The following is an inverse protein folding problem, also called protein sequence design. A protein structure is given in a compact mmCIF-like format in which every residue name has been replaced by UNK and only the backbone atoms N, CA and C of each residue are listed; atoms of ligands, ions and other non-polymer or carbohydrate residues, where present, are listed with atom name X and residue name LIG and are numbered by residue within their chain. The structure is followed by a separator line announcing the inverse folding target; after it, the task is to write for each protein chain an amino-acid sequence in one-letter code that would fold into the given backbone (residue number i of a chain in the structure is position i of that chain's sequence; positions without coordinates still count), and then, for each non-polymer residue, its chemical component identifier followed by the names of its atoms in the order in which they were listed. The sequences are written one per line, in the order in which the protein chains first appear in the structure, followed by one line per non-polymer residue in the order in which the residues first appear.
data_IF_526325254704
#
_entry.id   IF_526325254704
#
_cell.length_a   1.000
_cell.length_b   1.000
_cell.length_c   1.000
_cell.angle_alpha   90.00
_cell.angle_beta   90.00
_cell.angle_gamma   90.00
#
_symmetry.space_group_name_H-M   'P 1'
#
loop_
_entity.id
_entity.type
_entity.pdbx_description
1 polymer ?
#
# COMPACT_ATOMS: atom_id res chain seq x y z
N UNK A 1 4.74 -19.96 5.58
CA UNK A 1 3.47 -20.46 4.66
C UNK A 1 3.40 -19.90 3.35
N UNK A 2 2.60 -20.30 2.80
CA UNK A 2 2.51 -19.23 1.55
C UNK A 2 1.07 -19.12 1.22
N UNK A 3 -0.06 -17.98 1.10
CA UNK A 3 -1.09 -17.92 0.64
C UNK A 3 -1.51 -16.92 -0.32
N UNK A 4 -2.44 -17.24 -1.66
CA UNK A 4 -2.11 -16.55 -2.44
C UNK A 4 -3.90 -15.93 -2.73
N UNK A 5 -3.67 -14.32 -2.48
CA UNK A 5 -5.19 -13.29 -2.85
C UNK A 5 -5.15 -12.55 -3.48
N UNK A 6 -6.49 -12.23 -3.51
CA UNK A 6 -6.92 -11.19 -4.84
C UNK A 6 -8.37 -10.18 -3.72
N UNK A 7 -8.09 -9.07 -4.10
CA UNK A 7 -8.54 -7.78 -3.56
C UNK A 7 -8.91 -7.06 -4.59
N UNK A 8 -9.98 -6.95 -5.12
CA UNK A 8 -10.67 -6.70 -6.40
C UNK A 8 -9.14 -6.07 -7.32
N UNK A 9 -8.52 -5.50 -7.84
CA UNK A 9 -7.41 -5.26 -8.37
C UNK A 9 -6.03 -5.75 -8.26
N UNK A 10 -6.30 -5.72 -6.88
CA UNK A 10 -4.65 -6.19 -5.95
C UNK A 10 -4.53 -7.78 -6.16
N UNK A 11 -3.54 -8.33 -6.59
CA UNK A 11 -3.75 -10.07 -6.45
C UNK A 11 -1.98 -10.49 -6.34
N UNK A 12 -1.68 -11.18 -5.16
CA UNK A 12 -0.59 -11.41 -5.01
C UNK A 12 -0.47 -12.57 -3.89
N UNK A 13 0.59 -12.61 -3.64
CA UNK A 13 1.24 -14.20 -2.52
C UNK A 13 1.98 -13.24 -1.67
N UNK A 14 1.11 -14.11 -0.47
CA UNK A 14 1.82 -13.59 1.06
C UNK A 14 2.81 -14.71 1.21
N UNK A 15 4.16 -14.59 1.63
CA UNK A 15 4.60 -16.19 2.40
C UNK A 15 4.66 -15.17 3.44
N UNK A 16 4.74 -16.08 4.67
CA UNK A 16 4.88 -15.49 6.02
C UNK A 16 4.93 -16.44 6.99
N UNK A 17 5.67 -16.27 8.14
CA UNK A 17 5.89 -17.14 9.40
C UNK A 17 4.51 -17.74 9.98
N UNK A 18 3.67 -17.10 10.35
CA UNK A 18 2.62 -17.65 10.48
C UNK A 18 1.26 -16.97 10.74
N UNK A 19 -0.37 -17.38 10.52
CA UNK A 19 -1.48 -17.51 10.04
C UNK A 19 -1.75 -16.05 10.30
N UNK A 20 -1.49 -15.05 11.79
CA UNK A 20 -1.75 -14.02 12.48
C UNK A 20 -1.71 -12.78 11.59
N UNK A 21 -0.02 -12.85 11.01
CA UNK A 21 0.55 -11.90 10.10
C UNK A 21 -0.15 -11.64 8.26
N UNK A 22 -0.73 -13.30 7.96
CA UNK A 22 -0.83 -13.27 6.36
C UNK A 22 -2.69 -12.47 6.56
N UNK A 23 -3.57 -12.79 8.25
CA UNK A 23 -4.48 -11.97 8.24
C UNK A 23 -4.56 -10.61 7.87
N UNK A 24 -3.15 -9.96 9.08
CA UNK A 24 -3.36 -9.24 9.28
C UNK A 24 -2.33 -8.21 8.10
N UNK A 25 -1.56 -8.81 7.21
CA UNK A 25 -1.32 -8.13 5.93
C UNK A 25 -2.63 -7.93 4.76
N UNK A 26 -3.40 -8.60 5.21
CA UNK A 26 -4.54 -8.81 3.96
C UNK A 26 -4.91 -7.85 3.94
N UNK A 27 -5.67 -7.65 5.88
CA UNK A 27 -6.51 -6.89 6.19
C UNK A 27 -6.06 -5.34 5.80
N UNK A 28 -4.40 -5.13 6.48
CA UNK A 28 -3.81 -3.63 5.69
C UNK A 28 -3.58 -3.47 4.40
N UNK A 29 -3.67 -3.99 3.27
CA UNK A 29 -3.73 -4.18 1.95
C UNK A 29 -5.11 -3.63 1.97
N UNK A 30 -6.16 -4.24 2.20
CA UNK A 30 -7.44 -4.11 2.03
C UNK A 30 -7.76 -2.50 2.55
N UNK A 31 -7.56 -2.14 3.93
CA UNK A 31 -7.98 -0.99 4.32
C UNK A 31 -7.33 0.23 3.56
N UNK A 32 -5.70 -0.17 3.35
CA UNK A 32 -5.24 1.04 2.56
C UNK A 32 -5.35 1.34 1.03
N UNK A 33 -5.85 0.56 0.76
CA UNK A 33 -6.60 0.32 -0.84
C UNK A 33 -8.29 1.27 -0.87
N UNK A 34 -8.56 0.92 -0.10
CA UNK A 34 -10.21 1.78 0.38
C UNK A 34 -9.63 3.05 0.65
N UNK A 35 -9.21 3.31 1.44
CA UNK A 35 -7.93 4.46 2.18
C UNK A 35 -8.21 5.20 0.47
N UNK A 36 -6.92 4.50 -0.60
CA UNK A 36 -6.29 5.16 -1.41
C UNK A 36 -7.51 5.41 -2.89
N UNK A 37 -8.58 4.28 -3.01
CA UNK A 37 -9.66 5.07 -3.77
C UNK A 37 -10.60 6.12 -3.68
N UNK A 38 -11.24 6.15 -2.05
CA UNK A 38 -11.56 7.10 -1.25
C UNK A 38 -10.81 8.75 -1.82
N UNK A 39 -9.44 8.16 -1.60
CA UNK A 39 -8.81 9.77 -1.78
C UNK A 39 -8.26 10.25 -3.22
N UNK A 40 -8.43 9.25 -4.19
CA UNK A 40 -8.14 9.59 -5.66
C UNK A 40 -9.80 9.87 -6.28
N UNK A 41 -11.17 9.94 -5.59
CA UNK A 41 -12.55 10.02 -5.91
C UNK A 41 -12.20 11.44 -5.38
N UNK A 42 -11.76 12.27 -4.65
CA UNK A 42 -11.93 13.83 -4.33
C UNK A 42 -10.65 14.12 -5.23
N UNK A 43 -9.60 13.83 -5.18
CA UNK A 43 -8.01 14.20 -6.00
C UNK A 43 -7.51 13.07 -7.26
N UNK A 44 -8.82 13.14 -7.85
CA UNK A 44 -8.79 12.75 -9.83
C UNK A 44 -7.13 12.77 -9.93
N UNK A 45 -6.65 13.69 -9.74
CA UNK A 45 -4.88 14.01 -10.45
C UNK A 45 -4.56 12.66 -9.96
N UNK A 46 -4.55 12.27 -8.79
CA UNK A 46 -3.55 11.31 -8.28
C UNK A 46 -3.32 10.34 -9.28
N UNK A 47 -4.58 9.74 -9.58
CA UNK A 47 -4.59 8.30 -10.11
C UNK A 47 -3.58 8.83 -11.92
N UNK A 48 -3.86 10.02 -12.49
CA UNK A 48 -2.97 10.04 -13.65
C UNK A 48 -1.77 10.77 -13.84
N UNK A 49 -1.40 11.30 -12.82
CA UNK A 49 -0.31 12.39 -13.01
C UNK A 49 0.90 11.49 -13.30
N UNK A 50 1.72 11.72 -13.91
CA UNK A 50 3.04 11.21 -14.21
C UNK A 50 4.24 11.50 -13.87
N UNK A 51 3.92 13.15 -12.83
CA UNK A 51 5.25 13.61 -12.32
C UNK A 51 4.59 13.82 -10.93
N UNK A 52 5.63 14.03 -9.91
CA UNK A 52 5.25 13.98 -8.45
C UNK A 52 4.28 15.41 -8.19
N UNK A 53 3.57 14.91 -7.55
CA UNK A 53 2.28 16.09 -7.00
C UNK A 53 2.97 15.94 -5.45
N UNK A 54 2.11 17.59 -5.28
CA UNK A 54 1.81 17.79 -3.45
C UNK A 54 0.53 17.09 -3.23
N UNK A 55 0.74 17.15 -2.19
CA UNK A 55 -0.79 16.56 -1.15
C UNK A 55 -0.65 17.14 0.27
N UNK A 56 -1.65 17.22 0.50
CA UNK A 56 -2.52 17.79 2.19
C UNK A 56 -1.20 17.42 2.89
N UNK A 57 -1.01 18.06 4.04
CA UNK A 57 -0.29 17.74 5.38
C UNK A 57 -0.90 16.69 6.26
N UNK A 58 -2.14 16.87 6.26
CA UNK A 58 -3.52 15.63 7.00
C UNK A 58 -3.99 14.21 5.94
N UNK A 59 -2.79 14.18 4.89
CA UNK A 59 -3.11 13.46 3.66
C UNK A 59 -3.08 12.13 4.71
N UNK A 60 -3.63 10.76 3.92
CA UNK A 60 -3.81 9.57 4.50
C UNK A 60 -2.47 8.56 4.44
N UNK A 61 -1.98 7.81 5.66
CA UNK A 61 -0.17 7.53 5.20
C UNK A 61 -0.05 6.98 3.98
N UNK A 62 -0.51 6.03 3.43
CA UNK A 62 -0.55 5.07 2.19
C UNK A 62 0.14 6.44 0.98
N UNK A 63 -0.74 7.61 0.76
CA UNK A 63 -1.12 8.55 0.40
C UNK A 63 0.55 9.08 0.69
N UNK A 64 0.69 9.39 1.80
CA UNK A 64 2.41 10.16 2.30
C UNK A 64 3.54 9.44 1.46
N UNK A 65 3.27 7.74 1.83
CA UNK A 65 4.47 6.86 1.67
C UNK A 65 4.46 6.96 -0.05
N UNK A 66 3.48 6.76 -0.73
CA UNK A 66 3.47 6.91 -2.27
C UNK A 66 3.91 8.25 -2.80
N UNK A 67 3.92 9.37 -2.01
CA UNK A 67 4.06 10.92 -2.51
C UNK A 67 6.02 10.83 -2.36
N UNK A 68 6.20 10.40 -0.89
CA UNK A 68 7.72 10.30 -0.57
C UNK A 68 8.69 9.67 -1.69
N UNK A 69 8.11 8.13 -1.94
CA UNK A 69 8.91 7.25 -2.62
C UNK A 69 8.86 7.87 -3.88
N UNK A 70 8.12 8.60 -4.12
CA UNK A 70 8.19 8.95 -6.22
C UNK A 70 8.50 10.40 -6.57
N UNK A 71 8.13 10.79 -5.41
CA UNK A 71 8.76 12.86 -5.71
C UNK A 71 10.97 12.61 -5.55
N UNK A 72 11.63 11.24 -5.05
CA UNK A 72 12.60 11.45 -5.42
C UNK A 72 13.23 10.91 -6.40
N UNK A 73 12.22 10.03 -6.88
CA UNK A 73 12.08 9.74 -8.75
C UNK A 73 11.95 10.70 -9.32
N UNK A 74 11.33 11.57 -9.34
CA UNK A 74 10.31 12.05 -10.51
C UNK A 74 9.48 11.50 -11.15
N UNK A 75 8.82 10.87 -10.73
CA UNK A 75 7.41 9.97 -11.45
C UNK A 75 6.37 10.39 -10.52
N UNK A 76 4.86 10.56 -11.06
CA UNK A 76 3.72 10.01 -10.74
C UNK A 76 3.76 8.92 -9.37
N UNK A 77 2.81 9.43 -8.65
CA UNK A 77 2.12 8.60 -7.43
C UNK A 77 1.69 7.01 -7.78
N UNK A 78 1.45 6.81 -8.79
CA UNK A 78 0.40 5.53 -8.95
C UNK A 78 1.52 4.66 -9.50
N UNK A 79 2.86 5.10 -9.81
CA UNK A 79 4.00 4.37 -9.70
C UNK A 79 4.29 2.81 -8.54
N UNK A 80 4.13 3.99 -7.34
CA UNK A 80 4.54 3.33 -6.29
C UNK A 80 3.57 1.96 -5.54
N UNK A 81 2.60 2.51 -5.92
CA UNK A 81 1.32 1.65 -5.39
C UNK A 81 1.61 -0.22 -4.61
N UNK A 82 1.85 -0.57 -5.66
CA UNK A 82 1.91 -2.12 -5.11
C UNK A 82 3.15 -2.23 -4.44
N UNK A 83 4.46 -1.35 -4.33
CA UNK A 83 5.27 -1.53 -3.18
C UNK A 83 5.01 -1.01 -1.93
N UNK A 84 4.08 0.31 -1.57
CA UNK A 84 3.63 0.67 -0.81
C UNK A 84 2.70 -0.04 0.00
N UNK A 85 2.06 -0.40 -0.51
CA UNK A 85 0.63 -1.76 -0.02
C UNK A 85 1.67 -3.10 0.09
N UNK A 86 2.39 -3.69 0.01
CA UNK A 86 3.29 -4.45 0.22
C UNK A 86 4.10 -4.07 1.81
N UNK A 87 5.08 -2.64 1.60
CA UNK A 87 5.95 -1.90 2.72
C UNK A 87 4.37 -2.29 4.05
N UNK A 88 3.42 -1.61 3.63
CA UNK A 88 2.43 -1.69 4.62
C UNK A 88 1.67 -2.46 5.18
N UNK A 89 1.88 -4.27 4.42
CA UNK A 89 1.79 -5.39 4.90
C UNK A 89 2.55 -6.17 5.22
N UNK A 90 3.51 -5.29 5.72
CA UNK A 90 4.63 -5.88 5.77
C UNK A 90 5.03 -5.52 7.75
N UNK A 91 5.05 -4.21 7.57
CA UNK A 91 4.91 -3.02 9.35
C UNK A 91 3.79 -3.72 9.90
N UNK A 92 2.30 -3.84 9.15
CA UNK A 92 1.83 -4.65 9.88
C UNK A 92 1.39 -6.25 10.24
N UNK A 93 2.02 -6.98 9.36
CA UNK A 93 2.14 -8.36 9.91
C UNK A 93 3.90 -8.09 11.09
N UNK A 94 4.51 -7.81 11.03
CA UNK A 94 5.52 -7.02 11.96
C UNK A 94 5.08 -6.72 13.30
N UNK A 95 3.87 -6.06 13.28
CA UNK A 95 3.38 -5.58 14.45
C UNK A 95 2.68 -6.59 15.38
N UNK A 96 2.20 -7.99 14.41
CA UNK A 96 2.02 -9.03 15.51
C UNK A 96 2.79 -10.00 15.25
N UNK A 97 3.88 -9.70 15.64
CA UNK A 97 5.11 -10.83 16.17
C UNK A 97 5.47 -12.02 14.64
N UNK A 98 5.17 -11.40 13.17
CA UNK A 98 5.73 -12.14 12.73
C UNK A 98 7.12 -11.94 11.97
N UNK A 99 8.00 -12.83 11.84
CA UNK A 99 9.25 -12.70 11.71
C UNK A 99 9.59 -12.15 10.24
N UNK A 100 8.83 -12.56 9.59
CA UNK A 100 8.93 -11.73 8.18
C UNK A 100 7.78 -12.40 6.96
N UNK A 101 7.87 -11.17 5.74
CA UNK A 101 6.36 -11.50 5.06
C UNK A 101 7.32 -11.75 3.49
N UNK A 102 7.06 -12.02 2.47
CA UNK A 102 7.65 -11.49 1.29
C UNK A 102 6.20 -12.00 0.49
#
# INVERSE_FOLDING_TARGET
MKYRYKIGESKGIIICDNLKGIKTAINSIRENRKILKNYIIKNPIFEIALNPIEVEENAPIVIKKMIEVTKKLGIGPMAAVAGVLADLALEAAINENSKYIL
#
